data_IF_896913737874
#
_entry.id   IF_896913737874
#
_cell.length_a   1.000
_cell.length_b   1.000
_cell.length_c   1.000
_cell.angle_alpha   90.00
_cell.angle_beta   90.00
_cell.angle_gamma   90.00
#
_symmetry.space_group_name_H-M   'P 1'
#
loop_
_entity.id
_entity.type
_entity.pdbx_description
1 polymer ?
#
# COMPACT_ATOMS: atom_id res chain seq x y z
N UNK A 1 -20.61 -7.21 11.17
CA UNK A 1 -18.74 -7.38 11.42
C UNK A 1 -18.48 -7.21 9.78
N UNK A 2 -18.31 -6.23 9.34
CA UNK A 2 -17.76 -5.29 7.89
C UNK A 2 -16.21 -6.30 8.04
N UNK A 3 -15.91 -7.52 7.63
CA UNK A 3 -14.57 -7.68 7.10
C UNK A 3 -13.73 -6.57 6.81
N UNK A 4 -12.33 -6.33 7.29
CA UNK A 4 -11.73 -5.26 7.09
C UNK A 4 -10.50 -5.84 6.32
N UNK A 5 -10.14 -5.14 4.94
CA UNK A 5 -8.99 -5.14 4.52
C UNK A 5 -7.90 -5.99 5.37
N UNK A 6 -6.50 -6.22 4.84
CA UNK A 6 -5.89 -6.54 5.97
C UNK A 6 -4.43 -7.81 4.96
N UNK A 7 -2.91 -7.37 5.14
CA UNK A 7 -2.20 -8.40 4.83
C UNK A 7 -2.50 -9.25 6.32
N UNK A 8 -1.89 -10.27 5.58
CA UNK A 8 -1.76 -11.02 6.80
C UNK A 8 -0.21 -12.12 7.14
N UNK A 9 0.77 -11.49 7.93
CA UNK A 9 2.17 -11.73 7.66
C UNK A 9 2.26 -13.83 7.99
N UNK A 10 1.04 -14.16 8.83
CA UNK A 10 1.90 -15.92 9.01
C UNK A 10 1.24 -16.45 8.05
N UNK A 11 0.20 -16.20 7.27
CA UNK A 11 0.34 -16.99 6.18
C UNK A 11 0.35 -16.02 4.51
N UNK A 12 0.96 -15.60 4.88
CA UNK A 12 1.65 -14.52 3.46
C UNK A 12 0.42 -14.04 2.85
N UNK A 13 -0.34 -13.33 2.92
CA UNK A 13 -2.00 -13.35 1.97
C UNK A 13 -2.36 -11.72 2.36
N UNK A 14 -3.00 -12.01 1.45
CA UNK A 14 -3.93 -10.24 1.59
C UNK A 14 -5.41 -10.97 1.53
N UNK A 15 -6.09 -10.25 2.14
CA UNK A 15 -7.83 -10.30 2.57
C UNK A 15 -8.43 -9.29 2.29
N UNK A 16 -9.40 -9.36 1.08
CA UNK A 16 -9.96 -8.68 0.99
C UNK A 16 -11.38 -8.44 1.23
N UNK A 17 -12.55 -7.75 1.41
CA UNK A 17 -13.80 -7.53 1.46
C UNK A 17 -14.31 -8.19 0.47
N UNK A 18 -15.30 -8.97 1.07
CA UNK A 18 -16.25 -8.94 -0.59
C UNK A 18 -16.86 -7.83 -1.65
N UNK A 19 -16.57 -7.65 -3.12
CA UNK A 19 -17.10 -6.59 -4.21
C UNK A 19 -17.73 -5.75 -3.50
N UNK A 20 -18.11 -6.19 -3.06
CA UNK A 20 -19.83 -5.26 -2.63
C UNK A 20 -20.07 -4.99 -1.26
N UNK A 21 -18.76 -4.72 -0.38
CA UNK A 21 -18.59 -3.69 0.41
C UNK A 21 -17.70 -2.74 0.45
N UNK A 22 -17.20 -2.75 -0.79
CA UNK A 22 -16.27 -1.54 -1.61
C UNK A 22 -17.53 -0.63 -2.13
N UNK A 23 -17.03 1.23 -2.40
CA UNK A 23 -18.30 1.58 -2.90
C UNK A 23 -18.14 1.68 -4.59
N UNK A 24 -16.78 1.70 -5.08
CA UNK A 24 -16.46 1.18 -6.27
C UNK A 24 -15.11 0.51 -6.76
N UNK A 25 -15.14 -0.16 -7.95
CA UNK A 25 -14.33 -0.95 -8.11
C UNK A 25 -12.73 -0.42 -7.67
N UNK A 26 -12.45 1.17 -7.77
CA UNK A 26 -11.12 1.59 -8.18
C UNK A 26 -10.98 1.58 -6.38
N UNK A 27 -12.39 1.49 -5.52
CA UNK A 27 -12.00 1.60 -4.49
C UNK A 27 -11.31 0.23 -3.49
N UNK A 28 -11.73 -1.13 -4.44
CA UNK A 28 -11.20 -2.25 -4.36
C UNK A 28 -9.87 -2.58 -4.88
N UNK A 29 -9.37 -1.94 -5.95
CA UNK A 29 -8.50 -1.72 -5.98
C UNK A 29 -7.30 -0.82 -5.56
N UNK A 30 -7.61 0.50 -4.94
CA UNK A 30 -6.43 1.27 -4.36
C UNK A 30 -6.05 0.45 -2.65
N UNK A 31 -7.50 -0.03 -2.23
CA UNK A 31 -7.58 -0.55 -1.55
C UNK A 31 -6.50 -1.96 -1.28
N UNK A 32 -6.49 -3.00 -2.35
CA UNK A 32 -5.81 -3.84 -2.80
C UNK A 32 -4.03 -3.16 -3.06
N UNK A 33 -3.59 -2.26 -3.68
CA UNK A 33 -2.62 -1.54 -3.67
C UNK A 33 -2.36 -1.14 -2.09
N UNK A 34 -2.52 -0.42 -1.06
CA UNK A 34 -2.29 -0.60 0.34
C UNK A 34 -1.72 -1.76 0.53
N UNK A 35 -2.84 -2.98 0.40
CA UNK A 35 -2.43 -3.94 1.32
C UNK A 35 -1.29 -4.79 0.61
N UNK A 36 -0.86 -4.68 -1.22
CA UNK A 36 0.11 -5.16 -1.73
C UNK A 36 1.40 -4.63 -0.89
N UNK A 37 1.32 -3.28 -0.89
CA UNK A 37 2.36 -2.43 0.10
C UNK A 37 3.30 -3.16 1.10
N UNK A 38 1.96 -3.55 1.83
CA UNK A 38 1.95 -3.96 3.38
C UNK A 38 2.88 -5.48 3.01
N UNK A 39 2.16 -6.35 1.98
CA UNK A 39 2.88 -7.59 1.47
C UNK A 39 4.21 -7.72 0.89
N UNK A 40 4.42 -6.68 0.86
CA UNK A 40 6.20 -6.29 -0.13
C UNK A 40 7.28 -6.37 0.60
N UNK A 41 6.27 -5.78 1.93
CA UNK A 41 7.02 -5.61 3.18
C UNK A 41 7.45 -6.93 4.52
N UNK A 42 7.13 -8.23 4.08
CA UNK A 42 7.32 -9.41 4.29
C UNK A 42 8.96 -9.55 4.53
N UNK A 43 9.20 -10.13 5.81
CA UNK A 43 11.06 -10.53 5.99
C UNK A 43 11.42 -11.38 4.62
N UNK A 44 10.44 -12.19 3.85
CA UNK A 44 11.11 -13.22 2.70
C UNK A 44 10.98 -12.04 1.62
N UNK A 45 10.81 -10.82 1.40
CA UNK A 45 11.07 -10.05 0.40
C UNK A 45 11.54 -8.28 0.95
N UNK A 46 10.49 -7.41 1.42
CA UNK A 46 11.78 -5.82 1.65
C UNK A 46 11.96 -6.19 3.30
N UNK A 47 11.08 -6.55 3.71
CA UNK A 47 11.64 -6.90 5.33
C UNK A 47 11.76 -5.51 6.31
N UNK A 48 10.44 -5.24 6.00
CA UNK A 48 9.90 -3.49 6.23
C UNK A 48 8.89 -3.89 7.29
N UNK A 49 8.16 -4.95 7.54
CA UNK A 49 7.24 -5.20 8.72
C UNK A 49 8.01 -5.46 10.28
N UNK A 50 8.82 -5.93 10.16
CA UNK A 50 9.72 -5.79 11.52
C UNK A 50 9.01 -4.69 12.66
N UNK A 51 8.23 -5.26 13.69
CA UNK A 51 7.83 -4.45 14.67
C UNK A 51 6.75 -3.67 14.39
N UNK A 52 6.08 -3.73 13.75
CA UNK A 52 5.12 -3.38 13.06
C UNK A 52 3.61 -3.56 13.89
N UNK A 53 3.81 -4.92 14.26
CA UNK A 53 2.16 -5.23 15.52
C UNK A 53 2.72 -4.84 16.71
N UNK A 54 4.38 -4.60 17.50
CA UNK A 54 4.11 -4.43 18.63
C UNK A 54 4.87 -2.98 18.69
N UNK A 55 5.06 -1.45 18.04
CA UNK A 55 5.53 -0.57 17.61
C UNK A 55 4.51 0.38 17.48
N UNK A 56 4.22 1.64 18.25
CA UNK A 56 3.16 2.29 17.37
C UNK A 56 3.88 3.25 16.62
N UNK A 57 5.18 3.60 16.90
CA UNK A 57 5.37 4.31 15.97
C UNK A 57 6.30 4.38 14.55
N UNK A 58 6.84 2.96 14.62
CA UNK A 58 6.93 1.48 13.47
C UNK A 58 5.76 1.42 12.60
N UNK A 59 4.85 1.08 13.31
CA UNK A 59 3.09 0.79 12.81
C UNK A 59 3.00 2.43 11.97
N UNK A 60 2.82 3.65 12.23
CA UNK A 60 2.34 4.87 11.66
C UNK A 60 3.42 4.84 10.29
N UNK A 61 4.67 4.64 10.61
CA UNK A 61 5.88 4.64 9.43
C UNK A 61 5.43 3.61 8.84
N UNK A 62 4.96 2.55 8.87
CA UNK A 62 4.65 1.27 7.67
C UNK A 62 3.51 1.88 6.86
N UNK A 63 2.36 2.35 7.61
CA UNK A 63 1.51 2.83 7.23
C UNK A 63 1.71 4.59 6.20
N UNK A 64 2.44 4.88 6.62
CA UNK A 64 2.73 5.94 5.98
C UNK A 64 3.45 5.55 4.16
N UNK A 65 4.24 4.30 4.60
CA UNK A 65 4.86 4.04 3.68
C UNK A 65 3.93 3.40 2.66
N UNK A 66 2.84 2.63 2.94
CA UNK A 66 1.64 1.90 2.13
C UNK A 66 0.76 3.00 1.43
N UNK A 67 0.50 4.00 2.12
CA UNK A 67 -0.13 4.99 1.58
C UNK A 67 0.68 5.58 0.58
N UNK A 68 1.85 5.86 0.86
CA UNK A 68 2.79 6.49 -0.40
C UNK A 68 2.98 5.53 -1.61
N UNK A 69 2.56 4.31 -1.14
CA UNK A 69 2.87 3.32 -2.15
C UNK A 69 1.63 3.39 -3.00
N UNK A 70 0.67 3.61 -2.05
CA UNK A 70 -0.43 2.95 -2.70
C UNK A 70 -1.21 4.28 -4.00
N UNK A 71 -0.61 5.68 -3.26
CA UNK A 71 -0.76 6.72 -4.25
C UNK A 71 -0.09 6.20 -5.62
N UNK A 72 1.35 6.11 -5.35
CA UNK A 72 1.78 5.76 -6.77
C UNK A 72 1.42 5.11 -7.49
N UNK A 73 1.13 4.08 -7.24
CA UNK A 73 0.71 2.83 -8.04
C UNK A 73 -0.66 3.32 -8.50
N UNK A 74 -1.23 4.38 -8.04
CA UNK A 74 -2.95 4.78 -8.10
C UNK A 74 -2.43 5.87 -9.33
N UNK A 75 -1.28 6.51 -9.18
CA UNK A 75 -0.89 7.49 -10.20
C UNK A 75 -0.64 6.83 -11.49
N UNK A 76 -0.05 5.73 -11.36
CA UNK A 76 0.46 5.02 -12.74
C UNK A 76 -0.70 4.25 -13.55
N UNK A 77 -1.69 3.94 -12.64
CA UNK A 77 -2.70 3.13 -13.80
C UNK A 77 -4.01 3.78 -13.32
N UNK A 78 -3.79 5.41 -12.95
CA UNK A 78 -5.20 6.53 -13.51
C UNK A 78 -6.11 5.90 -12.08
N UNK A 79 -5.85 5.08 -11.21
CA UNK A 79 -6.56 5.34 -10.11
C UNK A 79 -6.87 6.37 -8.95
N UNK A 80 -7.77 7.17 -9.15
CA UNK A 80 -7.62 8.37 -8.44
C UNK A 80 -7.75 8.48 -7.19
N UNK A 81 -7.32 8.79 -6.24
CA UNK A 81 -7.14 8.73 -4.57
C UNK A 81 -8.65 8.82 -4.32
N UNK A 82 -9.26 7.80 -3.78
CA UNK A 82 -10.67 8.06 -3.37
C UNK A 82 -10.96 7.37 -2.19
N UNK A 83 -9.45 6.82 -1.56
CA UNK A 83 -9.61 6.90 -0.30
C UNK A 83 -8.70 7.48 0.95
N UNK A 84 -9.45 8.34 1.22
CA UNK A 84 -8.83 9.26 3.06
C UNK A 84 -10.28 8.54 3.77
N UNK A 85 -10.94 8.19 3.89
CA UNK A 85 -12.22 8.39 4.41
C UNK A 85 -11.64 7.51 6.08
N UNK A 86 -11.11 6.32 5.83
CA UNK A 86 -10.74 5.80 7.17
C UNK A 86 -9.61 5.90 7.92
N UNK A 87 -8.58 6.87 7.68
CA UNK A 87 -7.31 7.22 8.27
C UNK A 87 -7.39 8.49 9.38
N UNK A 88 -7.89 8.67 9.79
CA UNK A 88 -8.78 9.76 11.41
C UNK A 88 -6.89 8.92 12.02
N UNK A 89 -7.17 7.52 12.60
CA UNK A 89 -6.29 7.62 13.62
C UNK A 89 -4.38 7.67 12.99
N UNK A 90 -4.18 7.10 11.55
CA UNK A 90 -2.90 7.28 10.90
C UNK A 90 -3.01 8.84 10.74
N UNK A 91 -3.42 9.50 10.65
CA UNK A 91 -2.97 10.96 10.42
C UNK A 91 -3.12 11.41 12.12
N UNK A 92 -3.03 11.23 12.71
CA UNK A 92 -2.94 11.88 14.01
C UNK A 92 -1.49 11.13 14.82
N UNK A 93 -0.87 10.07 14.37
CA UNK A 93 0.11 9.07 14.17
C UNK A 93 1.42 10.13 13.27
N UNK A 94 0.64 9.88 12.20
CA UNK A 94 1.52 10.93 11.15
C UNK A 94 2.10 12.48 11.42
N UNK A 95 1.36 13.20 11.85
CA UNK A 95 1.59 14.22 12.42
C UNK A 95 2.04 14.09 13.84
N UNK A 96 1.76 13.21 14.70
CA UNK A 96 3.46 13.29 15.78
C UNK A 96 4.36 12.32 15.01
N UNK A 97 4.57 11.74 14.45
CA UNK A 97 5.57 11.07 13.49
C UNK A 97 6.38 12.31 13.18
N UNK A 98 6.16 13.41 12.40
CA UNK A 98 6.11 14.12 11.42
C UNK A 98 7.06 15.49 12.16
N UNK A 99 6.60 15.66 12.87
CA UNK A 99 6.77 16.40 14.42
C UNK A 99 7.99 16.07 14.92
N UNK A 100 8.17 14.79 15.09
CA UNK A 100 9.47 14.03 15.70
C UNK A 100 10.70 14.30 14.69
N UNK A 101 10.12 13.47 13.77
CA UNK A 101 11.29 13.60 12.45
C UNK A 101 10.62 14.00 11.33
N UNK A 102 10.89 15.24 10.39
CA UNK A 102 10.50 15.94 9.20
C UNK A 102 10.92 15.31 8.23
N UNK A 103 12.05 14.19 8.29
CA UNK A 103 12.44 13.53 7.17
C UNK A 103 11.89 12.09 7.35
N UNK A 104 11.08 11.33 7.70
CA UNK A 104 10.20 10.64 8.00
C UNK A 104 9.10 9.98 6.55
N UNK A 105 8.64 11.40 6.26
CA UNK A 105 8.24 11.69 5.08
C UNK A 105 8.73 11.39 3.87
N UNK A 106 9.99 12.12 3.20
CA UNK A 106 10.55 11.42 2.35
C UNK A 106 11.34 9.92 2.44
N UNK A 107 11.65 9.34 3.90
CA UNK A 107 12.25 7.93 4.11
C UNK A 107 10.58 7.41 3.65
N UNK A 108 10.02 7.58 4.07
CA UNK A 108 8.64 6.67 4.02
C UNK A 108 8.32 6.85 2.00
N UNK A 109 8.36 8.25 1.94
CA UNK A 109 8.12 7.64 0.36
C UNK A 109 9.33 7.21 -0.99
N UNK A 110 10.60 7.34 -0.22
CA UNK A 110 11.57 6.40 -1.06
C UNK A 110 11.39 5.12 -0.60
N UNK A 111 11.03 4.43 0.11
CA UNK A 111 10.84 3.11 0.70
C UNK A 111 9.55 2.60 -0.25
N UNK A 112 8.52 3.35 0.04
CA UNK A 112 7.34 2.97 -0.90
C UNK A 112 7.48 2.87 -2.79
N UNK A 113 8.24 3.74 -2.97
CA UNK A 113 9.20 3.35 -4.40
C UNK A 113 9.38 1.95 -4.64
N UNK A 114 10.48 1.95 -3.39
CA UNK A 114 11.26 0.80 -4.09
C UNK A 114 10.01 -0.85 -3.94
N UNK A 115 9.33 -0.15 -2.75
CA UNK A 115 8.39 -1.63 -2.27
C UNK A 115 7.41 -1.32 -4.08
N UNK A 116 6.73 -0.46 -4.58
CA UNK A 116 6.49 -0.18 -5.81
C UNK A 116 7.11 -0.65 -7.29
N UNK A 117 8.61 -0.67 -7.07
CA UNK A 117 9.55 -1.27 -8.55
C UNK A 117 9.23 -2.79 -8.03
N UNK A 118 9.88 -3.09 -6.87
CA UNK A 118 9.89 -4.38 -6.39
C UNK A 118 8.04 -5.18 -7.23
N UNK A 119 6.82 -4.66 -7.25
CA UNK A 119 5.90 -5.33 -7.69
C UNK A 119 5.77 -5.26 -9.61
N UNK A 120 6.41 -3.75 -9.74
CA UNK A 120 6.46 -3.59 -11.24
C UNK A 120 7.10 -5.00 -11.98
N UNK A 121 8.28 -4.65 -11.18
CA UNK A 121 9.65 -6.00 -11.85
C UNK A 121 8.74 -7.72 -11.77
N UNK A 122 7.88 -7.73 -10.89
CA UNK A 122 7.52 -9.34 -10.46
C UNK A 122 5.69 -9.08 -11.56
N UNK A 123 4.78 -8.16 -11.99
CA UNK A 123 3.51 -8.14 -12.44
C UNK A 123 4.12 -8.76 -14.15
N UNK A 124 5.27 -8.47 -14.32
CA UNK A 124 5.97 -8.57 -15.97
C UNK A 124 4.74 -7.08 -16.42
N UNK A 125 6.12 -6.91 -17.34
CA UNK A 125 5.80 -5.50 -18.57
C UNK A 125 4.07 -5.51 -18.70
N UNK A 126 3.79 -4.23 -18.62
CA UNK A 126 2.13 -4.66 -19.52
C UNK A 126 2.43 -4.99 -20.67
N UNK A 127 1.40 -6.27 -21.10
CA UNK A 127 1.33 -6.47 -22.15
C UNK A 127 0.76 -5.43 -23.12
N UNK A 128 1.60 -5.25 -23.93
CA UNK A 128 1.33 -4.04 -24.86
C UNK A 128 -0.07 -3.91 -25.81
N UNK A 129 -0.89 -3.80 -25.73
CA UNK A 129 -2.15 -3.97 -25.99
C UNK A 129 -2.02 -3.25 -27.37
N UNK A 130 -1.19 -2.42 -27.55
CA UNK A 130 -0.98 -2.03 -28.90
C UNK A 130 -0.24 -2.84 -30.28
N UNK A 131 0.94 -3.68 -29.63
CA UNK A 131 1.09 -4.78 -30.60
C UNK A 131 0.14 -6.06 -30.90
N UNK A 132 -1.47 -6.11 -30.35
CA UNK A 132 -1.77 -7.05 -30.58
C UNK A 132 -3.33 -6.85 -31.26
N UNK A 133 -3.04 -5.21 -32.18
CA UNK A 133 -4.00 -5.24 -33.68
C UNK A 133 -3.40 -5.61 -34.97
N UNK A 134 -2.38 -5.70 -34.68
CA UNK A 134 -1.72 -6.08 -36.06
C UNK A 134 -0.94 -7.51 -36.64
N UNK A 135 -1.64 -8.15 -36.16
CA UNK A 135 -1.48 -9.17 -37.02
C UNK A 135 -3.00 -10.38 -37.61
#
# INVERSE_FOLDING_TARGET
MAASAHYSPSTDTIHLPPTAAFLTPEHAAATAAHEGIHWVGHESRLDTLKGYFTDRALRAREELRAECGAAIIGAMTGLAPHHLEDHAAYVADWLTLLKSDPRAFLSAAAKAQAAVDWLIARAGHPIDTAATQAA
#
